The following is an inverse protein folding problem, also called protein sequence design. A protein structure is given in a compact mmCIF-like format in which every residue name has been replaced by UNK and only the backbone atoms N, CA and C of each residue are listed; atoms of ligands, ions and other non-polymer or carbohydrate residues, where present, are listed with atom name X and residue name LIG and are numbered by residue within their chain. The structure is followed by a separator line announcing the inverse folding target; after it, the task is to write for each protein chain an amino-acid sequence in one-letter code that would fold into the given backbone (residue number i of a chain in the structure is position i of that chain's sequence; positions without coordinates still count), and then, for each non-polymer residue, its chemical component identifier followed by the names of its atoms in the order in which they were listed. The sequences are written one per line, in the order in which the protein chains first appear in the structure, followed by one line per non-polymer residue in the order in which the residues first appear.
data_IF_566739594183
#
_entry.id   IF_566739594183
#
_cell.length_a   1.000
_cell.length_b   1.000
_cell.length_c   1.000
_cell.angle_alpha   90.00
_cell.angle_beta   90.00
_cell.angle_gamma   90.00
#
_symmetry.space_group_name_H-M   'P 1'
#
loop_
_entity.id
_entity.type
_entity.pdbx_description
1 polymer ?
#
# COMPACT_ATOMS: atom_id res chain seq x y z
N UNK A 1 14.94 -43.11 -38.45
CA UNK A 1 15.99 -42.81 -37.26
C UNK A 1 16.04 -40.92 -37.56
N UNK A 2 15.78 -40.48 -35.95
CA UNK A 2 15.52 -39.17 -36.08
C UNK A 2 14.96 -38.23 -35.81
N UNK A 3 13.25 -38.15 -35.53
CA UNK A 3 12.57 -38.02 -34.79
C UNK A 3 12.15 -37.55 -33.29
N UNK A 4 12.90 -38.48 -33.29
CA UNK A 4 12.62 -38.68 -31.45
C UNK A 4 13.82 -37.65 -30.61
N UNK A 5 14.78 -37.58 -31.84
CA UNK A 5 16.48 -36.87 -30.41
C UNK A 5 15.81 -35.08 -30.50
N UNK A 6 15.04 -35.11 -31.21
CA UNK A 6 14.47 -33.32 -31.52
C UNK A 6 13.52 -32.62 -30.11
N UNK A 7 12.88 -33.45 -29.82
CA UNK A 7 11.93 -33.48 -28.68
C UNK A 7 12.45 -32.53 -27.35
N UNK A 8 13.46 -33.44 -27.23
CA UNK A 8 14.44 -33.44 -25.38
C UNK A 8 15.23 -32.62 -25.74
N UNK A 9 15.26 -31.80 -26.46
CA UNK A 9 16.46 -30.60 -27.18
C UNK A 9 15.34 -29.39 -26.77
N UNK A 10 14.61 -29.31 -27.48
CA UNK A 10 13.41 -28.23 -27.75
C UNK A 10 12.74 -27.85 -26.37
N UNK A 11 12.27 -28.82 -25.47
CA UNK A 11 12.61 -28.70 -24.10
C UNK A 11 13.04 -28.41 -23.24
N UNK A 12 14.24 -28.53 -23.61
CA UNK A 12 15.67 -28.33 -22.65
C UNK A 12 15.74 -26.87 -23.00
N UNK A 13 15.81 -26.49 -24.45
CA UNK A 13 15.68 -24.92 -24.55
C UNK A 13 14.51 -24.19 -24.26
N UNK A 14 13.72 -24.16 -24.33
CA UNK A 14 12.32 -24.07 -23.45
C UNK A 14 12.65 -23.46 -21.92
N UNK A 15 12.65 -24.43 -21.50
CA UNK A 15 12.96 -24.84 -19.90
C UNK A 15 14.25 -23.78 -19.56
N UNK A 16 15.86 -24.17 -19.90
CA UNK A 16 16.34 -22.98 -20.23
C UNK A 16 15.74 -21.48 -20.28
N UNK A 17 14.47 -21.55 -21.81
CA UNK A 17 14.55 -19.58 -21.54
C UNK A 17 13.42 -18.99 -20.77
N UNK A 18 12.61 -20.30 -20.18
CA UNK A 18 11.84 -20.02 -18.88
C UNK A 18 12.64 -19.62 -17.45
N UNK A 19 13.72 -20.38 -17.37
CA UNK A 19 14.77 -20.30 -15.96
C UNK A 19 14.97 -19.18 -16.20
N UNK A 20 15.96 -18.49 -17.72
CA UNK A 20 16.89 -17.38 -17.83
C UNK A 20 15.44 -16.37 -17.56
N UNK A 21 14.26 -15.98 -17.95
CA UNK A 21 13.53 -15.53 -18.07
C UNK A 21 12.58 -15.08 -16.59
N UNK A 22 12.45 -16.31 -15.88
CA UNK A 22 12.43 -16.25 -14.54
C UNK A 22 13.55 -15.28 -13.52
N UNK A 23 14.78 -15.81 -14.03
CA UNK A 23 16.24 -15.70 -13.47
C UNK A 23 16.01 -13.98 -13.84
N UNK A 24 15.95 -13.44 -15.09
CA UNK A 24 15.73 -11.84 -15.23
C UNK A 24 14.98 -11.42 -14.03
N UNK A 25 14.05 -11.51 -13.98
CA UNK A 25 12.77 -11.22 -13.48
C UNK A 25 12.71 -10.73 -11.96
N UNK A 26 13.19 -11.88 -11.47
CA UNK A 26 13.96 -12.09 -9.85
C UNK A 26 15.69 -11.10 -9.81
N UNK A 27 15.96 -11.14 -10.40
CA UNK A 27 16.95 -10.47 -10.53
C UNK A 27 16.91 -8.61 -10.81
N UNK A 28 15.92 -8.01 -11.94
CA UNK A 28 14.99 -7.02 -11.96
C UNK A 28 15.17 -6.32 -10.66
N UNK A 29 15.81 -5.68 -10.23
CA UNK A 29 16.47 -4.65 -9.09
C UNK A 29 16.22 -3.67 -9.50
N UNK A 30 15.46 -2.39 -8.88
CA UNK A 30 14.81 -1.27 -9.71
C UNK A 30 15.28 -0.45 -8.61
N UNK A 31 17.16 -0.74 -8.26
CA UNK A 31 17.52 0.51 -7.84
C UNK A 31 18.55 0.90 -9.21
N UNK A 32 18.74 0.47 -10.10
CA UNK A 32 19.15 1.26 -11.23
C UNK A 32 18.18 2.52 -12.04
N UNK A 33 16.92 1.88 -11.48
CA UNK A 33 15.76 2.67 -11.92
C UNK A 33 15.74 4.27 -11.15
N UNK A 34 16.20 4.44 -9.79
CA UNK A 34 16.68 5.21 -9.07
C UNK A 34 17.56 5.89 -8.83
N UNK A 35 18.69 5.85 -9.52
CA UNK A 35 19.63 6.60 -9.52
C UNK A 35 19.97 7.73 -10.01
N UNK A 36 18.63 8.51 -10.91
CA UNK A 36 18.54 9.65 -11.20
C UNK A 36 17.35 10.16 -10.63
N UNK A 37 17.03 9.63 -9.84
CA UNK A 37 16.17 10.52 -8.61
C UNK A 37 16.11 11.91 -8.18
N UNK A 38 15.17 12.57 -7.60
CA UNK A 38 15.79 13.73 -6.84
C UNK A 38 15.69 13.68 -5.48
N UNK A 39 16.43 13.95 -4.44
CA UNK A 39 15.85 13.79 -2.96
C UNK A 39 14.96 14.12 -2.43
N UNK A 40 14.50 13.40 -1.61
CA UNK A 40 13.01 13.55 -1.02
C UNK A 40 13.35 14.17 0.32
N UNK A 41 13.08 15.63 0.69
CA UNK A 41 12.84 16.58 1.44
C UNK A 41 12.69 15.66 2.72
N UNK A 42 13.34 16.43 3.95
CA UNK A 42 12.95 15.71 5.23
C UNK A 42 11.44 15.71 5.30
N UNK A 43 10.74 16.90 5.05
CA UNK A 43 9.41 17.27 4.83
C UNK A 43 8.26 16.14 4.15
N UNK A 44 8.82 15.81 3.06
CA UNK A 44 8.30 14.43 2.40
C UNK A 44 8.10 13.30 3.01
N UNK A 45 9.48 13.21 3.69
CA UNK A 45 9.99 12.15 4.35
C UNK A 45 9.12 11.71 5.71
N UNK A 46 8.88 12.87 6.72
CA UNK A 46 8.30 13.02 8.41
C UNK A 46 7.14 12.23 8.18
N UNK A 47 6.22 11.92 7.78
CA UNK A 47 5.37 11.35 7.31
C UNK A 47 5.07 9.68 7.86
N UNK A 48 6.10 9.49 6.87
CA UNK A 48 6.20 7.91 7.00
C UNK A 48 6.62 7.15 7.95
N UNK A 49 7.55 7.67 9.18
CA UNK A 49 8.07 6.48 9.88
C UNK A 49 6.37 6.54 11.17
N UNK A 50 6.16 7.64 11.18
CA UNK A 50 4.57 7.78 12.18
C UNK A 50 3.54 6.31 11.62
N UNK A 51 3.97 7.06 10.21
CA UNK A 51 2.51 5.81 9.67
C UNK A 51 2.82 4.55 9.67
N UNK A 52 3.87 3.87 9.18
CA UNK A 52 4.81 3.03 9.84
C UNK A 52 4.35 2.38 10.68
N UNK A 53 4.88 3.04 12.10
CA UNK A 53 4.22 2.78 13.45
C UNK A 53 2.59 2.44 13.92
N UNK A 54 1.69 3.07 13.05
CA UNK A 54 0.55 3.31 12.95
C UNK A 54 0.03 1.54 12.12
N UNK A 55 0.72 1.52 11.12
CA UNK A 55 0.28 0.57 10.56
C UNK A 55 0.79 -0.78 11.48
N UNK A 56 1.89 -0.52 12.10
CA UNK A 56 2.56 -2.22 12.80
C UNK A 56 1.26 -2.26 13.95
N UNK A 57 0.81 -1.05 14.55
CA UNK A 57 -0.60 -1.44 15.77
C UNK A 57 -1.48 -2.20 15.27
N UNK A 58 -1.74 -1.93 13.97
CA UNK A 58 -3.09 -2.72 13.21
C UNK A 58 -2.55 -4.41 13.22
N UNK A 59 -1.47 -4.79 13.68
CA UNK A 59 -1.26 -6.09 13.76
C UNK A 59 -1.01 -6.36 15.40
N UNK A 60 -1.53 -5.20 15.95
CA UNK A 60 -1.74 -6.30 17.73
C UNK A 60 -3.13 -6.85 18.15
N UNK A 61 -3.27 -7.41 19.06
CA UNK A 61 -4.16 -7.84 19.23
C UNK A 61 -5.24 -6.70 20.19
N UNK A 62 -4.29 -6.11 20.87
CA UNK A 62 -4.34 -4.83 21.65
C UNK A 62 -3.57 -4.12 22.18
N UNK A 63 -4.37 -2.51 21.22
CA UNK A 63 -3.37 -1.39 21.13
C UNK A 63 -2.79 -1.03 22.28
N UNK A 64 -3.50 -1.19 23.46
CA UNK A 64 -3.71 -0.52 25.08
C UNK A 64 -3.00 -1.40 25.58
N UNK A 65 -2.77 -2.88 25.09
CA UNK A 65 -1.47 -3.66 25.75
C UNK A 65 -0.65 -4.60 24.73
N UNK A 66 0.32 -3.73 23.93
CA UNK A 66 0.72 -4.06 22.81
C UNK A 66 2.13 -4.93 22.92
N UNK A 67 2.13 -6.33 22.19
CA UNK A 67 2.96 -7.35 22.99
C UNK A 67 4.00 -7.39 21.79
N UNK A 68 3.99 -6.21 20.45
CA UNK A 68 5.04 -6.35 19.66
C UNK A 68 5.70 -5.50 19.32
N UNK A 69 5.47 -4.42 20.55
CA UNK A 69 5.68 -2.76 19.79
C UNK A 69 7.47 -2.84 20.43
N UNK A 70 7.79 -2.00 19.35
CA UNK A 70 9.13 -1.47 19.14
C UNK A 70 9.75 -1.40 20.33
N UNK A 71 11.18 -0.65 20.50
CA UNK A 71 11.61 -0.03 21.45
C UNK A 71 11.02 1.66 21.80
N UNK A 72 10.45 2.05 22.45
CA UNK A 72 9.93 3.52 22.57
C UNK A 72 8.34 3.29 21.97
N UNK A 73 7.64 2.17 21.93
CA UNK A 73 6.24 1.61 21.25
C UNK A 73 6.06 2.52 20.07
N UNK A 74 4.85 2.35 19.89
CA UNK A 74 4.13 2.76 18.35
C UNK A 74 4.10 4.30 18.44
N UNK A 75 4.23 5.26 19.96
CA UNK A 75 4.00 6.48 20.04
C UNK A 75 2.36 7.02 19.11
N UNK A 76 1.29 6.05 20.05
CA UNK A 76 -0.03 6.15 19.41
C UNK A 76 -0.64 6.48 20.64
N UNK A 77 -1.80 7.85 20.66
CA UNK A 77 -2.97 7.59 22.03
C UNK A 77 -3.93 6.49 21.76
N UNK A 78 -4.29 5.46 22.32
CA UNK A 78 -5.35 4.45 22.35
C UNK A 78 -6.50 5.59 21.96
N UNK A 79 -7.04 6.57 22.99
CA UNK A 79 -8.01 7.07 23.05
C UNK A 79 -7.90 8.32 22.00
N UNK A 80 -7.05 7.97 20.81
CA UNK A 80 -7.43 8.69 19.69
C UNK A 80 -8.05 7.77 18.63
N UNK A 81 -7.53 6.26 18.65
CA UNK A 81 -8.69 5.63 17.98
C UNK A 81 -9.93 5.63 17.94
N UNK A 82 -10.95 5.90 16.95
CA UNK A 82 -12.28 5.85 16.12
C UNK A 82 -12.39 4.51 16.16
N UNK A 83 -11.57 3.68 15.15
CA UNK A 83 -12.22 2.35 15.21
C UNK A 83 -10.94 1.41 15.04
N UNK A 84 -11.34 0.10 15.00
CA UNK A 84 -10.68 -1.25 14.53
C UNK A 84 -11.39 -2.11 13.74
N UNK A 85 -11.03 -2.48 12.81
CA UNK A 85 -11.78 -3.76 12.33
C UNK A 85 -10.93 -5.13 12.22
N UNK A 86 -11.91 -6.06 12.29
CA UNK A 86 -10.51 -7.16 12.65
C UNK A 86 -10.84 -8.59 11.13
N UNK A 87 -10.37 -9.54 10.85
CA UNK A 87 -10.81 -10.08 9.78
C UNK A 87 -12.52 -10.53 10.19
N UNK A 88 -12.98 -10.73 11.41
CA UNK A 88 -14.53 -11.29 11.24
C UNK A 88 -15.16 -10.09 11.27
N UNK A 89 -14.84 -8.97 11.28
CA UNK A 89 -15.39 -7.77 11.21
C UNK A 89 -15.68 -7.33 9.71
N UNK A 90 -14.85 -7.37 9.27
CA UNK A 90 -14.48 -7.25 7.61
C UNK A 90 -15.08 -8.88 6.58
N UNK A 91 -15.18 -9.53 7.51
CA UNK A 91 -15.94 -11.50 6.83
C UNK A 91 -14.86 -11.59 5.64
N UNK A 92 -13.52 -11.12 5.92
CA UNK A 92 -12.51 -11.48 4.76
C UNK A 92 -12.46 -10.95 3.87
N UNK A 93 -13.32 -10.03 3.23
CA UNK A 93 -13.34 -9.21 2.55
C UNK A 93 -12.25 -8.18 2.32
N UNK A 94 -11.73 -7.95 3.05
CA UNK A 94 -10.75 -6.52 3.41
C UNK A 94 -9.92 -7.04 4.56
N UNK A 95 -8.31 -7.04 3.97
CA UNK A 95 -7.33 -6.95 5.41
C UNK A 95 -7.99 -6.02 6.74
N UNK A 96 -7.78 -6.56 7.95
CA UNK A 96 -7.77 -5.71 9.21
C UNK A 96 -7.22 -4.51 8.91
N UNK A 97 -8.25 -3.25 9.75
CA UNK A 97 -7.93 -1.71 9.49
C UNK A 97 -7.86 -1.28 10.73
N UNK A 98 -7.92 0.36 11.03
CA UNK A 98 -8.08 1.09 12.01
C UNK A 98 -8.28 2.52 11.52
N UNK A 99 -9.41 3.32 12.03
CA UNK A 99 -9.24 5.06 11.38
C UNK A 99 -8.70 5.41 12.92
N UNK A 100 -7.89 6.28 12.77
CA UNK A 100 -7.17 7.29 13.98
C UNK A 100 -7.02 8.56 13.39
N UNK A 101 -7.41 9.22 14.55
CA UNK A 101 -7.25 10.91 14.32
C UNK A 101 -6.16 10.99 15.09
N UNK A 102 -5.63 11.55 14.06
CA UNK A 102 -4.04 11.88 14.58
C UNK A 102 -4.04 13.77 15.00
N UNK A 103 -4.29 13.89 16.31
CA UNK A 103 -4.42 15.51 16.07
C UNK A 103 -2.98 16.43 16.23
N UNK A 104 -1.99 15.71 16.31
CA UNK A 104 -0.80 16.49 16.49
C UNK A 104 -0.20 16.94 14.87
N UNK A 105 -0.58 16.05 13.89
CA UNK A 105 -0.45 16.04 12.69
C UNK A 105 -1.94 16.62 11.64
N UNK A 106 -3.02 17.24 12.25
CA UNK A 106 -3.75 17.06 12.35
C UNK A 106 -4.56 16.43 10.76
N UNK A 107 -4.97 15.07 10.94
CA UNK A 107 -4.50 14.04 10.12
C UNK A 107 -5.89 13.26 10.65
N UNK A 108 -6.35 12.43 9.78
CA UNK A 108 -7.69 11.38 9.55
C UNK A 108 -6.81 10.41 8.52
N UNK A 109 -6.28 9.58 9.87
CA UNK A 109 -5.78 8.12 9.32
C UNK A 109 -6.40 6.38 9.05
N UNK A 110 -6.70 6.32 8.36
CA UNK A 110 -6.79 4.60 8.02
C UNK A 110 -6.18 3.97 7.36
N UNK A 111 -5.68 2.65 8.51
CA UNK A 111 -4.36 2.10 7.95
C UNK A 111 -4.80 1.12 8.10
N UNK A 112 -4.16 0.48 7.20
CA UNK A 112 -4.65 -1.02 6.70
C UNK A 112 -3.41 -2.15 6.95
N UNK A 113 -3.67 -3.56 7.24
CA UNK A 113 -2.72 -4.47 7.80
C UNK A 113 -2.17 -5.03 6.20
N UNK A 114 -1.15 -5.32 6.42
CA UNK A 114 -0.69 -6.45 5.01
C UNK A 114 -1.10 -8.06 5.35
N UNK A 115 -1.28 -8.65 4.64
CA UNK A 115 -1.33 -10.21 4.69
C UNK A 115 -0.97 -10.72 6.27
N UNK A 116 -2.03 -11.85 6.15
CA UNK A 116 -1.30 -12.54 7.31
C UNK A 116 -1.39 -14.19 6.57
N UNK A 117 -0.37 -14.86 6.87
CA UNK A 117 0.14 -16.25 6.15
C UNK A 117 -0.88 -17.24 6.38
N UNK A 118 -1.57 -16.91 7.45
CA UNK A 118 -2.82 -17.95 8.35
C UNK A 118 -4.03 -17.88 7.56
N UNK A 119 -3.82 -17.01 6.84
CA UNK A 119 -5.78 -16.08 6.40
C UNK A 119 -5.53 -16.64 5.18
N UNK A 120 -6.75 -17.27 4.66
CA UNK A 120 -7.15 -17.67 3.01
C UNK A 120 -7.70 -16.52 2.78
N UNK A 121 -8.40 -15.55 3.44
CA UNK A 121 -9.18 -14.45 3.05
C UNK A 121 -7.51 -13.24 2.17
N UNK A 122 -7.09 -13.08 2.92
CA UNK A 122 -5.97 -11.91 2.44
C UNK A 122 -5.22 -12.82 0.98
N UNK A 123 -5.24 -14.33 0.97
CA UNK A 123 -4.62 -14.89 -0.49
C UNK A 123 -5.81 -14.37 -1.39
N UNK A 124 -6.84 -14.64 -0.89
CA UNK A 124 -8.03 -14.35 -1.90
C UNK A 124 -8.38 -13.08 -2.49
N UNK A 125 -7.95 -12.25 -1.62
CA UNK A 125 -7.93 -10.75 -2.04
C UNK A 125 -6.80 -10.46 -3.18
N UNK A 126 -5.68 -11.14 -3.17
CA UNK A 126 -4.24 -11.43 -3.60
C UNK A 126 -5.06 -11.47 -5.28
N UNK A 127 -5.22 -12.70 -5.19
CA UNK A 127 -5.23 -13.69 -5.73
C UNK A 127 -6.46 -13.62 -7.06
N UNK A 128 -7.28 -12.69 -6.35
CA UNK A 128 -8.36 -11.94 -7.35
C UNK A 128 -8.18 -11.05 -8.24
N UNK A 129 -7.39 -11.76 -9.14
CA UNK A 129 -6.78 -10.63 -10.04
C UNK A 129 -6.60 -11.35 -11.39
N UNK A 130 -7.06 -10.97 -13.20
CA UNK A 130 -6.42 -10.99 -14.29
C UNK A 130 -6.09 -10.33 -14.71
N UNK A 131 -5.27 -10.45 -15.90
CA UNK A 131 -4.51 -9.25 -16.91
C UNK A 131 -5.74 -8.59 -17.62
N UNK A 132 -5.77 -7.05 -17.62
CA UNK A 132 -6.99 -6.46 -18.07
C UNK A 132 -8.62 -6.63 -17.75
N UNK A 133 -8.51 -7.56 -16.44
CA UNK A 133 -9.82 -7.81 -15.93
C UNK A 133 -10.36 -6.40 -15.46
N UNK A 134 -10.19 -5.62 -14.85
CA UNK A 134 -10.96 -4.62 -13.90
C UNK A 134 -10.24 -3.01 -14.44
N UNK A 135 -11.19 -2.01 -15.73
CA UNK A 135 -10.72 -1.06 -15.85
C UNK A 135 -11.32 -0.17 -14.55
N UNK A 136 -10.56 1.38 -14.73
CA UNK A 136 -11.23 2.11 -13.76
C UNK A 136 -10.42 3.21 -14.09
N UNK A 137 -11.40 4.46 -13.77
CA UNK A 137 -10.71 5.79 -14.32
C UNK A 137 -9.90 6.06 -15.74
N UNK A 138 -10.03 5.18 -16.60
CA UNK A 138 -9.23 4.70 -18.01
C UNK A 138 -8.19 4.35 -17.92
N UNK A 139 -7.59 3.68 -16.99
CA UNK A 139 -6.83 2.54 -16.74
C UNK A 139 -7.08 1.40 -15.98
N UNK A 140 -6.16 0.23 -15.98
CA UNK A 140 -6.32 -1.07 -15.21
C UNK A 140 -5.80 -1.11 -13.90
N UNK A 141 -6.53 -1.58 -12.71
CA UNK A 141 -6.50 -1.87 -11.73
C UNK A 141 -6.64 -3.37 -10.83
N UNK A 142 -6.13 -3.67 -10.15
CA UNK A 142 -5.83 -5.03 -9.66
C UNK A 142 -7.94 -5.22 -8.81
N UNK A 143 -8.28 -6.19 -9.26
CA UNK A 143 -9.68 -6.56 -9.29
C UNK A 143 -9.76 -6.39 -7.61
N UNK A 144 -9.44 -7.51 -7.38
CA UNK A 144 -9.72 -8.18 -5.35
C UNK A 144 -9.20 -7.08 -4.76
N UNK A 145 -7.90 -6.32 -4.78
CA UNK A 145 -7.69 -4.71 -3.89
C UNK A 145 -8.54 -3.92 -4.29
N UNK A 146 -9.39 -3.55 -5.62
CA UNK A 146 -10.55 -2.52 -5.87
C UNK A 146 -11.51 -2.79 -5.17
N UNK A 147 -11.64 -4.33 -4.93
CA UNK A 147 -12.84 -4.79 -4.15
C UNK A 147 -12.88 -4.38 -2.92
N UNK A 148 -11.55 -5.07 -2.47
CA UNK A 148 -11.57 -4.48 -0.74
C UNK A 148 -11.66 -2.78 -0.58
N UNK A 149 -10.98 -2.23 -1.44
CA UNK A 149 -11.10 -0.73 -0.64
C UNK A 149 -12.45 -0.33 -1.27
N UNK A 150 -13.17 -0.57 -2.06
CA UNK A 150 -15.12 -0.44 -2.18
C UNK A 150 -15.17 -0.76 -0.82
N UNK A 151 -14.88 -2.32 -0.32
CA UNK A 151 -15.76 -2.57 1.13
C UNK A 151 -15.49 -2.01 1.92
N UNK A 152 -14.05 -1.30 2.29
CA UNK A 152 -13.90 -0.39 3.50
C UNK A 152 -14.58 1.01 2.99
N UNK A 153 -15.00 1.32 2.05
CA UNK A 153 -15.22 2.75 1.80
C UNK A 153 -16.86 2.30 2.13
N UNK A 154 -17.31 1.40 1.44
CA UNK A 154 -18.54 1.38 1.76
C UNK A 154 -19.14 1.09 3.84
N UNK A 155 -18.36 0.43 4.19
CA UNK A 155 -18.11 0.04 5.57
C UNK A 155 -17.81 1.63 6.61
N UNK A 156 -17.07 2.77 5.81
CA UNK A 156 -16.86 3.62 7.01
C UNK A 156 -17.52 4.49 5.86
N UNK A 157 -18.05 4.87 4.83
CA UNK A 157 -18.22 5.89 4.36
C UNK A 157 -18.81 6.93 5.37
N UNK A 158 -19.79 6.91 6.37
CA UNK A 158 -20.32 7.83 7.31
C UNK A 158 -19.27 8.47 8.52
N UNK A 159 -18.73 7.88 8.88
CA UNK A 159 -17.43 7.57 9.75
C UNK A 159 -16.45 8.92 9.61
N UNK A 160 -16.04 8.04 7.97
CA UNK A 160 -15.43 9.10 7.41
C UNK A 160 -16.00 10.53 7.07
N UNK A 161 -16.46 10.70 6.64
CA UNK A 161 -17.60 11.76 6.36
C UNK A 161 -18.09 13.14 7.54
N UNK A 162 -18.39 12.24 8.80
CA UNK A 162 -18.59 12.67 10.02
C UNK A 162 -16.99 13.14 10.73
N UNK A 163 -15.64 12.61 10.33
CA UNK A 163 -14.67 13.09 11.03
C UNK A 163 -14.35 14.30 9.52
N UNK A 164 -14.42 14.01 8.42
CA UNK A 164 -14.03 15.19 7.50
C UNK A 164 -14.72 16.41 7.72
N UNK A 165 -16.08 16.39 8.23
CA UNK A 165 -17.00 17.34 8.28
C UNK A 165 -16.36 18.05 9.54
N UNK A 166 -16.30 17.49 10.90
CA UNK A 166 -15.89 17.89 12.13
C UNK A 166 -14.44 18.44 11.93
N UNK A 167 -13.35 18.11 11.53
CA UNK A 167 -12.49 18.35 11.56
C UNK A 167 -11.82 19.06 9.85
N UNK A 168 -12.44 19.95 9.35
CA UNK A 168 -12.34 20.59 7.96
C UNK A 168 -10.67 21.08 7.87
N UNK A 169 -9.87 21.26 8.69
CA UNK A 169 -9.00 22.31 8.41
C UNK A 169 -7.65 19.91 8.46
N UNK A 170 -8.03 19.01 8.64
CA UNK A 170 -7.20 18.42 8.69
C UNK A 170 -7.24 17.34 7.23
N UNK A 171 -6.06 16.65 7.33
CA UNK A 171 -6.00 15.63 6.02
C UNK A 171 -6.27 14.39 6.30
N UNK A 172 -6.73 13.68 4.84
CA UNK A 172 -7.39 12.20 4.97
C UNK A 172 -6.55 11.50 4.18
N UNK A 173 -6.27 10.89 5.67
CA UNK A 173 -4.51 9.80 4.57
C UNK A 173 -4.91 8.29 4.48
N UNK A 174 -4.94 8.02 3.57
CA UNK A 174 -4.70 6.32 3.76
C UNK A 174 -3.42 5.83 3.63
N UNK A 175 -3.28 4.61 4.53
CA UNK A 175 -1.14 4.25 4.25
C UNK A 175 -1.92 2.70 4.71
N UNK A 176 -0.71 2.06 4.51
CA UNK A 176 -0.82 0.19 4.62
C UNK A 176 0.52 -0.13 4.60
N UNK A 177 0.26 -1.23 5.27
CA UNK A 177 1.50 -1.98 4.33
C UNK A 177 1.45 -3.23 3.55
N UNK A 178 2.68 -3.58 2.35
CA UNK A 178 2.54 -4.72 1.45
C UNK A 178 0.91 -4.93 0.27
N UNK A 179 0.03 -5.77 0.84
CA UNK A 179 -1.41 -6.08 0.44
C UNK A 179 -2.15 -5.08 0.92
N UNK A 180 -1.93 -4.36 2.06
CA UNK A 180 -2.64 -3.35 2.56
C UNK A 180 -2.44 -1.65 1.65
N UNK A 181 -1.53 -1.55 1.46
CA UNK A 181 -0.96 -0.46 0.75
C UNK A 181 -1.62 -0.37 -0.17
N UNK A 182 -1.83 -1.48 -1.47
CA UNK A 182 -2.38 -1.82 -2.44
C UNK A 182 -3.66 -1.47 -2.29
N UNK A 183 -4.16 -1.95 -1.04
CA UNK A 183 -6.05 -1.62 -1.22
C UNK A 183 -5.87 0.05 -0.50
N UNK A 184 -4.79 0.67 0.33
CA UNK A 184 -4.56 1.86 0.40
C UNK A 184 -4.98 2.26 -0.68
N UNK A 185 -3.97 2.71 -1.65
CA UNK A 185 -3.74 3.17 -3.11
C UNK A 185 -4.69 3.56 -3.45
N UNK A 186 -5.82 1.88 -3.80
CA UNK A 186 -6.89 1.70 -4.87
C UNK A 186 -8.02 2.68 -3.75
N UNK A 187 -7.71 2.51 -2.59
CA UNK A 187 -9.28 3.37 -1.56
C UNK A 187 -9.00 4.75 -1.60
N UNK A 188 -7.83 5.42 -2.48
CA UNK A 188 -7.29 7.13 -1.91
C UNK A 188 -7.84 7.22 -3.37
N UNK A 189 -7.89 6.60 -4.79
CA UNK A 189 -8.55 6.96 -5.84
C UNK A 189 -9.89 6.76 -5.92
N UNK A 190 -10.61 5.85 -5.25
CA UNK A 190 -11.94 5.44 -5.09
C UNK A 190 -12.81 7.08 -4.41
N UNK A 191 -12.24 6.99 -3.18
CA UNK A 191 -12.86 8.25 -2.42
C UNK A 191 -12.49 9.42 -3.45
N UNK A 192 -11.03 9.54 -4.27
CA UNK A 192 -11.20 10.92 -5.02
C UNK A 192 -12.05 10.59 -6.16
N UNK A 193 -12.52 9.66 -6.84
CA UNK A 193 -13.78 9.66 -7.63
C UNK A 193 -14.86 9.76 -6.98
N UNK A 194 -15.11 9.69 -5.74
CA UNK A 194 -16.41 10.19 -5.27
C UNK A 194 -16.39 10.60 -4.09
N UNK A 195 -15.85 11.83 -3.92
CA UNK A 195 -15.77 13.30 -3.18
C UNK A 195 -17.14 13.38 -2.58
N UNK A 196 -18.27 13.44 -3.13
CA UNK A 196 -19.67 14.06 -2.50
C UNK A 196 -19.93 13.03 -1.77
N UNK A 197 -19.15 11.60 -1.66
CA UNK A 197 -19.98 10.76 -0.62
C UNK A 197 -19.26 10.95 0.29
N UNK A 198 -17.87 11.99 0.81
CA UNK A 198 -16.93 11.53 2.03
C UNK A 198 -17.39 14.18 2.17
N UNK A 199 -18.76 14.58 1.89
CA UNK A 199 -18.99 16.00 2.37
C UNK A 199 -18.21 16.62 1.45
N UNK A 200 -17.85 16.21 0.26
CA UNK A 200 -16.98 16.96 -0.95
C UNK A 200 -15.88 17.46 -0.51
N UNK A 201 -15.13 16.57 -0.06
CA UNK A 201 -13.49 16.90 0.69
C UNK A 201 -12.44 17.35 -0.16
N UNK A 202 -11.61 18.53 -0.28
CA UNK A 202 -10.85 18.78 -1.31
C UNK A 202 -9.89 17.77 -1.66
N UNK A 203 -9.93 17.57 -3.37
CA UNK A 203 -8.78 16.80 -3.49
C UNK A 203 -7.43 17.10 -2.89
N UNK A 204 -7.13 18.29 -2.85
CA UNK A 204 -5.84 18.34 -2.12
C UNK A 204 -5.58 18.05 -0.65
N UNK A 205 -6.83 17.59 0.23
CA UNK A 205 -6.88 17.21 1.34
C UNK A 205 -6.67 15.42 1.74
N UNK A 206 -7.13 14.54 0.48
CA UNK A 206 -6.59 13.45 0.49
C UNK A 206 -5.14 13.08 0.19
N UNK A 207 -4.59 11.93 1.16
CA UNK A 207 -3.05 11.64 0.94
C UNK A 207 -3.61 9.73 1.07
N UNK A 208 -2.22 9.58 0.34
CA UNK A 208 -1.89 8.52 0.48
C UNK A 208 -0.71 8.00 0.91
N UNK A 209 0.11 7.07 1.49
CA UNK A 209 1.40 6.63 1.82
C UNK A 209 1.00 4.67 2.11
N UNK A 210 1.74 4.18 0.61
CA UNK A 210 1.35 3.20 0.63
C UNK A 210 2.91 2.08 0.38
N UNK A 211 2.98 1.56 1.71
CA UNK A 211 4.12 0.92 2.10
C UNK A 211 4.56 -0.51 1.81
N UNK A 212 5.67 -0.42 0.48
CA UNK A 212 6.29 -1.66 0.17
C UNK A 212 5.05 -2.42 -0.74
N UNK A 213 4.46 -1.21 -1.33
CA UNK A 213 2.82 -1.83 -1.81
C UNK A 213 2.79 -3.07 -3.27
N UNK A 214 1.89 -3.82 -3.09
CA UNK A 214 1.74 -4.47 -4.00
C UNK A 214 1.29 -3.87 -5.48
N UNK A 215 1.69 -4.30 -7.02
CA UNK A 215 1.59 -3.73 -7.94
C UNK A 215 -0.10 -3.73 -7.98
N UNK A 216 -0.83 -2.44 -8.06
CA UNK A 216 -1.84 -2.40 -7.77
C UNK A 216 -3.15 -2.22 -9.25
N UNK A 217 -2.21 -1.14 -9.95
CA UNK A 217 -2.57 -0.45 -10.68
C UNK A 217 -1.88 -0.05 -12.19
N UNK A 218 -1.96 0.72 -13.43
CA UNK A 218 -1.97 0.48 -14.39
C UNK A 218 -0.22 2.23 -14.55
N UNK A 219 0.72 2.22 -15.47
CA UNK A 219 1.35 3.15 -15.05
C UNK A 219 0.58 4.71 -15.10
N UNK A 220 -0.32 4.42 -16.06
CA UNK A 220 -0.99 5.85 -16.37
C UNK A 220 -2.19 6.39 -15.19
N UNK A 221 -2.28 5.36 -14.36
CA UNK A 221 -3.34 5.52 -13.48
C UNK A 221 -1.75 6.18 -11.93
N UNK A 222 -0.95 5.46 -11.96
CA UNK A 222 -0.16 5.90 -11.20
C UNK A 222 0.44 7.43 -11.27
N UNK A 223 0.75 8.00 -12.57
CA UNK A 223 1.38 9.01 -12.86
C UNK A 223 -0.19 10.02 -12.96
N UNK A 224 -1.40 9.69 -13.07
CA UNK A 224 -2.51 10.73 -12.70
C UNK A 224 -2.81 11.14 -11.35
N UNK A 225 -2.21 10.12 -10.59
CA UNK A 225 -2.52 10.29 -9.31
C UNK A 225 -0.89 10.46 -8.03
N UNK A 226 -0.31 10.54 -8.90
CA UNK A 226 1.32 11.26 -7.98
C UNK A 226 1.04 12.16 -7.38
N UNK A 227 -0.02 12.99 -7.31
CA UNK A 227 0.06 14.09 -6.44
C UNK A 227 -1.03 13.81 -4.91
N UNK A 228 -1.40 12.85 -4.90
CA UNK A 228 -1.88 11.82 -3.76
C UNK A 228 -1.49 10.66 -3.10
N UNK A 229 -0.72 9.83 -4.17
CA UNK A 229 -0.51 8.79 -3.77
C UNK A 229 1.26 8.63 -3.83
N UNK A 230 1.80 8.52 -2.46
CA UNK A 230 3.06 7.92 -2.37
C UNK A 230 3.55 6.66 -1.81
N UNK A 231 4.30 6.07 -2.56
CA UNK A 231 4.44 4.50 -2.51
C UNK A 231 5.43 4.72 -2.06
N UNK A 232 6.05 3.72 -0.94
CA UNK A 232 7.39 4.14 -0.13
C UNK A 232 7.98 2.40 -0.16
N UNK A 233 8.98 2.39 -0.76
CA UNK A 233 9.95 1.11 -0.81
C UNK A 233 11.09 1.30 -0.20
N UNK A 234 11.48 0.17 1.05
CA UNK A 234 12.79 0.02 1.44
C UNK A 234 13.69 -0.84 0.92
N UNK A 235 15.05 -0.31 0.15
CA UNK A 235 15.79 -1.18 -0.40
C UNK A 235 16.84 -1.44 0.40
N UNK A 236 16.94 -2.66 0.49
CA UNK A 236 18.02 -3.25 1.40
C UNK A 236 19.16 -3.80 0.50
N UNK A 237 20.13 -3.07 0.26
CA UNK A 237 21.10 -3.21 -0.77
C UNK A 237 22.06 -4.63 0.04
N UNK A 238 22.12 -5.79 -0.87
CA UNK A 238 23.42 -6.81 0.29
C UNK A 238 24.99 -6.52 0.37
N UNK A 239 25.04 -5.41 -0.21
CA UNK A 239 26.35 -5.23 -0.52
C UNK A 239 26.75 -3.90 0.31
N UNK A 240 25.81 -2.97 0.56
CA UNK A 240 25.93 -1.62 1.42
C UNK A 240 24.91 -2.14 2.84
N UNK A 241 25.81 -2.10 3.76
CA UNK A 241 25.05 -2.00 4.75
C UNK A 241 24.03 -1.17 5.40
N UNK A 242 23.37 -0.48 4.61
CA UNK A 242 22.80 0.92 5.08
C UNK A 242 21.50 0.85 3.93
N UNK A 243 20.26 0.47 4.63
CA UNK A 243 18.86 0.64 3.94
C UNK A 243 18.81 1.86 3.48
N UNK A 244 18.21 1.68 2.31
CA UNK A 244 17.80 2.86 1.54
C UNK A 244 15.98 2.80 1.72
N UNK A 245 15.14 4.48 1.83
CA UNK A 245 13.97 4.33 1.64
C UNK A 245 13.61 4.81 0.33
N UNK A 246 12.51 4.08 -0.76
CA UNK A 246 12.62 4.88 -2.25
C UNK A 246 10.98 5.64 -1.64
N UNK A 247 10.37 6.91 -2.58
CA UNK A 247 9.14 7.05 -3.13
C UNK A 247 9.27 6.75 -4.43
N UNK A 248 8.71 5.69 -5.06
CA UNK A 248 8.15 5.28 -5.92
C UNK A 248 7.34 5.84 -6.89
N UNK A 249 6.40 7.09 -6.11
CA UNK A 249 5.62 7.57 -6.79
C UNK A 249 5.84 9.39 -7.53
N UNK A 250 6.68 9.80 -6.17
CA UNK A 250 7.06 10.82 -6.51
C UNK A 250 8.69 10.70 -6.84
N UNK A 251 8.85 9.88 -7.44
CA UNK A 251 10.20 9.64 -7.98
C UNK A 251 11.47 10.73 -7.34
N UNK A 252 11.73 10.35 -5.92
CA UNK A 252 12.42 10.76 -5.07
C UNK A 252 13.28 9.53 -4.26
N UNK A 253 14.31 9.56 -3.86
CA UNK A 253 15.37 8.39 -3.29
C UNK A 253 15.53 9.52 -1.62
N UNK A 254 15.18 9.02 -0.59
CA UNK A 254 15.95 9.17 0.66
C UNK A 254 17.12 8.62 1.20
N UNK A 255 18.21 9.31 1.40
CA UNK A 255 19.48 8.67 2.32
C UNK A 255 19.16 8.98 3.51
N UNK A 256 19.32 7.57 4.47
CA UNK A 256 19.05 7.36 5.58
C UNK A 256 20.26 7.58 6.36
N UNK A 257 21.45 8.22 5.92
CA UNK A 257 22.46 8.61 6.24
C UNK A 257 22.64 9.75 6.99
N UNK A 258 21.59 10.48 6.27
CA UNK A 258 21.46 12.36 7.06
C UNK A 258 20.84 12.79 7.51
#
# INVERSE_FOLDING_TARGET
MSIICGFPLLECVYCLACARWAWKRCLHTAGHESENWGLATAEDFEPVPRLCRLILSVYEDDIRNPLWAPPGGYGINPDCLILRKTYEDTQGRAPPYIIYLDHDNADIVLAIRGLNLAKESDYAVLLDNKLGQRKFDGGYVHNGLLKAAGRVLDAECEVLKELVEKYPNYTLTFTGHSLGSGVAALLAMVVVQNRDRLGNINRQRVRCYAIAPARCMSLNLAVRYADIINSVVLQASVSDPLPFLFFVTSWKSVDLTQ
#
